data_IF_004033623283
#
_entry.id   IF_004033623283
#
_cell.length_a   1.000
_cell.length_b   1.000
_cell.length_c   1.000
_cell.angle_alpha   90.00
_cell.angle_beta   90.00
_cell.angle_gamma   90.00
#
_symmetry.space_group_name_H-M   'P 1'
#
loop_
_entity.id
_entity.type
_entity.pdbx_description
1 polymer ?
#
# COMPACT_ATOMS: atom_id res chain seq x y z
N UNK A 1 4.95 11.42 15.43
CA UNK A 1 5.65 9.70 15.29
C UNK A 1 7.13 10.37 14.37
N UNK A 2 7.98 9.75 14.38
CA UNK A 2 8.91 9.43 13.20
C UNK A 2 9.13 8.04 13.00
N UNK A 3 10.04 8.00 12.09
CA UNK A 3 10.44 6.60 11.39
C UNK A 3 11.17 5.94 12.35
N UNK A 4 11.20 4.51 12.86
CA UNK A 4 11.19 4.12 13.77
C UNK A 4 11.85 2.53 13.32
N UNK A 5 12.53 1.93 13.75
CA UNK A 5 12.64 0.47 13.83
C UNK A 5 12.39 -0.37 14.83
N UNK A 6 11.82 -1.42 14.04
CA UNK A 6 10.38 -2.43 14.74
C UNK A 6 11.14 -4.13 14.39
N UNK A 7 10.94 -4.91 15.27
CA UNK A 7 11.51 -6.37 14.46
C UNK A 7 9.69 -7.39 13.78
N UNK A 8 9.95 -7.91 13.02
CA UNK A 8 9.34 -8.42 12.04
C UNK A 8 8.27 -9.11 12.69
N UNK A 9 9.15 -9.64 14.21
CA UNK A 9 8.17 -10.97 14.86
C UNK A 9 7.48 -10.08 16.11
N UNK A 10 7.69 -8.62 16.61
CA UNK A 10 6.99 -7.50 17.18
C UNK A 10 5.91 -7.46 15.89
N UNK A 11 5.70 -7.09 14.69
CA UNK A 11 4.61 -6.89 14.17
C UNK A 11 3.68 -8.13 13.70
N UNK A 12 4.42 -9.00 13.90
CA UNK A 12 3.50 -10.84 13.97
C UNK A 12 2.67 -10.96 15.48
N UNK A 13 3.15 -10.17 16.58
CA UNK A 13 2.64 -9.99 18.23
C UNK A 13 1.66 -9.08 18.04
N UNK A 14 1.21 -8.12 16.55
CA UNK A 14 0.26 -7.10 16.73
C UNK A 14 1.31 -6.00 17.40
N UNK A 15 2.31 -5.46 17.48
CA UNK A 15 2.66 -4.19 17.54
C UNK A 15 2.31 -2.80 16.41
N UNK A 16 1.69 -3.62 15.89
CA UNK A 16 1.23 -2.35 14.71
C UNK A 16 -0.24 -3.26 14.38
N UNK A 17 -1.00 -2.23 14.96
CA UNK A 17 -2.57 -2.17 14.65
C UNK A 17 -3.42 -1.62 13.94
N UNK A 18 -4.08 -1.94 12.80
CA UNK A 18 -5.24 -1.35 12.35
C UNK A 18 -4.96 0.02 11.81
N UNK A 19 -4.74 0.27 10.18
CA UNK A 19 -4.18 1.28 9.49
C UNK A 19 -4.90 2.04 9.49
N UNK A 20 -4.78 3.58 9.28
CA UNK A 20 -5.71 4.74 9.02
C UNK A 20 -6.19 4.90 8.16
N UNK A 21 -5.84 4.84 7.18
CA UNK A 21 -6.35 4.98 5.57
C UNK A 21 -8.02 5.39 5.87
N UNK A 22 -8.84 6.53 4.87
CA UNK A 22 -9.74 6.92 4.88
C UNK A 22 -10.59 5.64 3.63
N UNK A 23 -9.97 4.96 3.21
CA UNK A 23 -9.76 4.43 1.20
C UNK A 23 -10.15 2.88 2.12
N UNK A 24 -11.01 2.51 1.71
CA UNK A 24 -11.58 0.41 2.55
C UNK A 24 -10.37 0.45 2.04
N UNK A 25 -10.28 0.08 0.42
CA UNK A 25 -9.63 -0.64 -0.35
C UNK A 25 -7.96 -0.64 -0.09
N UNK A 26 -6.96 0.42 0.59
CA UNK A 26 -5.80 0.87 0.56
C UNK A 26 -5.36 0.50 2.41
N UNK A 27 -6.34 0.34 2.88
CA UNK A 27 -6.53 -0.36 4.08
C UNK A 27 -5.96 -0.84 4.80
N UNK A 28 -4.69 -0.90 5.54
CA UNK A 28 -4.08 -2.45 6.50
C UNK A 28 -4.51 -2.71 7.78
N UNK A 29 -5.42 -3.92 7.62
CA UNK A 29 -6.29 -3.90 8.86
C UNK A 29 -5.06 -4.56 9.49
N UNK A 30 -5.40 -4.98 10.75
CA UNK A 30 -3.85 -5.60 12.10
C UNK A 30 -4.16 -7.01 11.13
N UNK A 31 -5.04 -7.72 10.82
CA UNK A 31 -4.94 -9.47 9.89
C UNK A 31 -3.71 -8.83 9.22
N UNK A 32 -3.77 -7.92 7.98
CA UNK A 32 -2.61 -7.56 6.93
C UNK A 32 -1.59 -7.38 7.59
N UNK A 33 -1.10 -6.77 8.35
CA UNK A 33 0.26 -6.43 9.75
C UNK A 33 0.50 -7.61 9.93
N UNK A 34 -0.17 -8.31 10.78
CA UNK A 34 0.65 -9.70 11.52
C UNK A 34 0.57 -10.89 10.27
N UNK A 35 0.13 -10.74 9.17
CA UNK A 35 0.46 -12.01 8.31
C UNK A 35 1.13 -11.19 7.56
N UNK A 36 1.63 -10.28 7.11
CA UNK A 36 2.66 -9.71 6.67
C UNK A 36 3.15 -10.48 5.56
N UNK A 37 2.73 -10.47 4.19
CA UNK A 37 3.54 -11.36 2.65
C UNK A 37 4.85 -11.75 2.48
N UNK A 38 5.48 -10.13 2.70
CA UNK A 38 6.65 -9.54 2.14
C UNK A 38 7.56 -9.98 3.24
N UNK A 39 6.79 -9.89 4.68
CA UNK A 39 7.84 -10.41 5.64
C UNK A 39 8.34 -11.50 6.27
N UNK A 40 6.89 -12.28 5.82
CA UNK A 40 6.68 -13.85 5.57
C UNK A 40 7.99 -14.46 4.68
N UNK A 41 8.30 -13.71 3.17
CA UNK A 41 9.01 -14.47 2.69
C UNK A 41 10.51 -14.18 2.57
N UNK A 42 10.51 -12.61 3.22
CA UNK A 42 12.18 -12.13 3.87
C UNK A 42 12.50 -13.04 4.85
N UNK A 43 11.84 -13.42 6.14
CA UNK A 43 12.01 -14.56 7.12
C UNK A 43 12.17 -15.60 6.42
N UNK A 44 11.29 -16.58 5.34
CA UNK A 44 11.84 -17.51 4.88
C UNK A 44 13.40 -17.41 4.57
N UNK A 45 13.50 -16.49 3.47
CA UNK A 45 14.87 -16.29 3.07
C UNK A 45 15.99 -15.89 3.65
N UNK A 46 15.83 -15.86 5.21
CA UNK A 46 16.81 -14.86 6.15
C UNK A 46 18.01 -16.22 6.17
N UNK A 47 18.72 -15.70 6.05
CA UNK A 47 20.30 -16.74 6.22
C UNK A 47 20.68 -17.79 5.32
N UNK A 48 19.91 -17.50 4.06
CA UNK A 48 19.63 -18.12 2.80
C UNK A 48 20.23 -17.74 1.65
N UNK A 49 19.09 -17.00 1.02
CA UNK A 49 19.22 -16.34 0.19
C UNK A 49 19.68 -14.60 0.60
N UNK A 50 19.12 -14.46 1.84
CA UNK A 50 19.08 -12.87 1.55
C UNK A 50 19.03 -12.83 3.12
N UNK A 51 20.15 -11.25 3.70
CA UNK A 51 19.77 -11.48 5.41
C UNK A 51 18.91 -10.35 5.62
N UNK A 52 17.84 -10.80 6.32
CA UNK A 52 16.73 -9.55 6.27
C UNK A 52 17.16 -9.16 7.59
N UNK A 53 17.72 -7.64 7.90
CA UNK A 53 18.51 -6.94 8.78
C UNK A 53 17.58 -6.65 9.54
N UNK A 54 16.21 -5.73 9.22
CA UNK A 54 15.47 -5.24 10.16
C UNK A 54 14.27 -4.74 9.30
N UNK A 55 12.95 -4.04 9.97
CA UNK A 55 12.04 -3.02 9.53
C UNK A 55 11.41 -1.84 10.25
N UNK A 56 11.65 -1.08 9.00
CA UNK A 56 10.98 0.10 9.54
C UNK A 56 9.40 0.83 9.20
N UNK A 57 9.17 1.52 10.40
CA UNK A 57 7.81 2.26 10.05
C UNK A 57 7.97 3.99 10.17
N UNK A 58 7.50 3.73 8.92
CA UNK A 58 7.71 5.74 8.41
C UNK A 58 6.20 5.91 8.53
N UNK A 59 5.58 6.88 9.43
CA UNK A 59 4.66 7.75 9.44
C UNK A 59 4.92 8.96 7.95
N UNK A 60 3.72 8.63 7.42
CA UNK A 60 3.39 9.58 6.33
C UNK A 60 2.76 10.66 6.62
N UNK A 61 3.71 11.60 5.89
CA UNK A 61 3.17 13.42 6.75
C UNK A 61 2.62 13.96 5.18
N UNK A 62 2.04 14.73 5.69
CA UNK A 62 0.70 15.71 4.95
C UNK A 62 1.64 16.80 4.48
N UNK A 63 2.16 17.78 5.44
CA UNK A 63 3.33 19.09 5.26
C UNK A 63 4.75 18.47 4.46
N UNK A 64 4.79 19.42 3.52
CA UNK A 64 6.04 18.80 2.70
C UNK A 64 7.37 19.28 3.47
N UNK A 65 7.39 19.69 4.45
CA UNK A 65 8.52 20.03 5.52
C UNK A 65 8.84 18.79 5.99
N UNK A 66 8.04 18.34 6.25
CA UNK A 66 7.57 16.83 7.68
C UNK A 66 8.24 15.67 6.49
N UNK A 67 7.81 15.43 5.37
CA UNK A 67 8.11 14.78 4.25
C UNK A 67 9.21 14.31 4.33
N UNK A 68 10.06 16.03 3.92
CA UNK A 68 11.43 16.12 4.13
C UNK A 68 12.52 15.26 4.96
N UNK A 69 11.98 16.05 6.50
CA UNK A 69 12.81 15.69 7.72
C UNK A 69 12.18 13.76 7.15
N UNK A 70 11.46 13.59 7.26
CA UNK A 70 10.76 12.08 7.14
C UNK A 70 11.74 11.14 6.71
N UNK A 71 11.63 11.58 5.49
CA UNK A 71 12.03 10.87 4.65
C UNK A 71 14.16 10.68 4.60
N UNK A 72 14.72 11.88 5.11
CA UNK A 72 15.78 11.71 5.97
C UNK A 72 15.99 10.53 6.64
N UNK A 73 15.17 10.91 7.87
CA UNK A 73 15.44 10.16 9.48
C UNK A 73 15.18 8.60 8.62
N UNK A 74 13.90 8.23 7.89
CA UNK A 74 13.84 6.96 7.15
C UNK A 74 15.36 6.06 6.63
N UNK A 75 15.58 6.84 5.46
CA UNK A 75 16.78 6.99 4.95
C UNK A 75 18.26 6.56 5.58
N UNK A 76 18.39 7.48 7.02
CA UNK A 76 19.03 7.32 7.99
C UNK A 76 19.41 6.09 8.45
N UNK A 77 18.03 5.75 9.11
CA UNK A 77 18.49 4.13 9.70
C UNK A 77 18.46 3.23 8.89
N UNK A 78 18.41 2.88 7.70
CA UNK A 78 18.59 1.95 6.52
C UNK A 78 20.50 2.15 6.45
N UNK A 79 20.86 3.43 5.77
CA UNK A 79 21.91 3.63 5.77
C UNK A 79 22.78 2.96 6.64
N UNK A 80 22.63 3.81 8.09
CA UNK A 80 23.14 3.35 9.44
C UNK A 80 23.10 1.37 9.57
N UNK A 81 22.43 0.92 9.40
CA UNK A 81 22.15 -0.74 9.22
C UNK A 81 23.01 -1.43 7.96
N UNK A 82 23.30 -0.70 6.75
CA UNK A 82 24.34 -0.86 5.77
C UNK A 82 23.69 -1.93 5.32
N UNK A 83 22.47 -1.60 4.57
CA UNK A 83 21.38 -2.43 3.97
C UNK A 83 21.63 -2.36 2.43
N UNK A 84 21.91 -3.54 1.43
CA UNK A 84 22.14 -3.27 0.29
C UNK A 84 20.89 -3.21 -0.28
N UNK A 85 19.85 -3.42 0.23
CA UNK A 85 18.36 -2.87 -0.60
C UNK A 85 17.28 -3.61 0.38
N UNK A 86 16.06 -2.17 -0.16
CA UNK A 86 14.71 -2.70 0.62
C UNK A 86 13.35 -2.01 -0.16
N UNK A 87 12.77 -3.48 0.18
CA UNK A 87 11.76 -2.96 -0.27
C UNK A 87 10.33 -2.20 -0.02
N UNK A 88 9.79 -0.84 -0.10
CA UNK A 88 8.72 -0.20 0.33
C UNK A 88 7.38 -0.90 -0.20
N UNK A 89 6.45 -0.86 0.59
CA UNK A 89 5.73 -0.49 0.85
C UNK A 89 4.66 0.45 1.69
N UNK A 90 3.60 0.97 0.84
CA UNK A 90 2.50 2.24 2.06
C UNK A 90 1.70 1.37 2.40
N UNK A 91 0.51 2.23 2.96
CA UNK A 91 -0.36 2.04 3.34
C UNK A 91 -1.09 3.75 2.63
N UNK A 92 -2.64 3.63 1.76
CA UNK A 92 -2.95 4.85 1.39
C UNK A 92 -2.36 5.22 -0.34
N UNK A 93 -2.77 5.74 -0.68
CA UNK A 93 -2.42 6.25 -1.91
C UNK A 93 -3.11 7.80 -1.99
N UNK A 94 -2.39 8.22 -3.19
CA UNK A 94 -2.34 10.22 -3.14
C UNK A 94 -1.03 10.61 -2.73
N UNK A 95 -1.12 11.34 -1.69
CA UNK A 95 -0.35 12.16 -0.99
C UNK A 95 1.05 11.21 -0.17
N UNK A 96 0.37 9.58 0.06
CA UNK A 96 1.15 9.13 1.17
C UNK A 96 2.50 8.48 -0.28
N UNK A 97 2.06 8.59 -1.63
CA UNK A 97 2.88 8.35 -2.98
C UNK A 97 3.91 8.91 -2.95
N UNK A 98 4.04 10.17 -2.41
CA UNK A 98 4.95 11.68 -2.37
C UNK A 98 6.07 10.98 -1.59
N UNK A 99 5.89 10.60 -0.39
CA UNK A 99 6.79 9.57 0.74
C UNK A 99 7.37 8.82 0.24
N UNK A 100 6.45 7.85 0.05
CA UNK A 100 6.98 6.56 -1.19
C UNK A 100 8.35 7.18 -2.08
N UNK A 101 8.16 8.38 -2.93
CA UNK A 101 8.93 8.06 -4.27
C UNK A 101 10.42 8.96 -3.18
N UNK A 102 9.74 10.09 -2.14
CA UNK A 102 11.07 10.65 -1.55
C UNK A 102 11.87 9.86 -0.83
N UNK A 103 11.54 8.67 -0.03
CA UNK A 103 12.13 7.77 0.28
C UNK A 103 13.11 6.85 -0.45
N UNK A 104 12.28 6.13 -1.47
CA UNK A 104 12.94 5.30 -2.84
C UNK A 104 14.13 6.30 -3.08
N UNK A 105 14.07 7.59 -3.89
CA UNK A 105 15.27 8.78 -4.42
C UNK A 105 16.04 8.32 -3.15
N UNK A 106 15.83 8.78 -2.14
CA UNK A 106 16.73 9.24 -0.94
C UNK A 106 18.01 7.86 -1.23
N UNK A 107 17.36 6.89 -0.70
CA UNK A 107 17.83 5.55 -0.64
C UNK A 107 18.97 5.13 -2.01
N UNK A 108 18.43 5.61 -2.98
CA UNK A 108 18.97 5.16 -3.79
C UNK A 108 20.15 5.86 -4.71
N UNK A 109 19.97 6.91 -4.46
CA UNK A 109 21.24 7.85 -4.34
C UNK A 109 22.39 7.78 -2.98
N UNK A 110 21.98 7.32 -2.26
CA UNK A 110 22.81 6.37 -0.94
C UNK A 110 23.25 5.19 -1.51
N UNK A 111 22.96 4.75 -2.68
CA UNK A 111 23.62 2.93 -3.08
C UNK A 111 22.96 1.79 -2.73
N UNK A 112 21.36 2.16 -2.06
CA UNK A 112 20.51 1.26 -1.69
C UNK A 112 20.00 0.96 -2.58
N UNK A 113 19.63 -0.17 -2.63
CA UNK A 113 18.44 -0.74 -3.76
C UNK A 113 16.90 -0.56 -3.15
N UNK A 114 15.95 -0.27 -4.12
CA UNK A 114 14.67 -0.01 -3.64
C UNK A 114 13.77 -0.72 -5.21
N UNK A 115 12.64 -1.56 -4.19
CA UNK A 115 11.55 -2.02 -4.73
C UNK A 115 10.48 -1.43 -4.26
N UNK A 116 9.90 -0.97 -5.00
CA UNK A 116 8.17 -0.27 -4.71
C UNK A 116 7.19 -1.28 -4.77
N UNK A 117 6.15 -1.26 -3.78
CA UNK A 117 4.84 -2.00 -3.59
C UNK A 117 3.59 -1.18 -3.82
N UNK A 118 3.13 -0.96 -5.24
CA UNK A 118 2.22 -0.03 -5.23
C UNK A 118 0.43 -0.34 -5.73
N UNK A 119 -0.37 0.14 -5.47
CA UNK A 119 -1.63 0.49 -6.37
C UNK A 119 -1.20 1.35 -7.47
N UNK A 120 -2.13 1.10 -8.27
CA UNK A 120 -2.72 2.33 -9.41
C UNK A 120 -3.75 3.36 -9.57
N UNK A 121 -3.97 4.46 -9.56
CA UNK A 121 -5.32 4.92 -9.79
C UNK A 121 -5.50 5.58 -11.50
N UNK A 122 -5.37 4.82 -12.41
CA UNK A 122 -5.95 4.96 -13.61
C UNK A 122 -7.03 5.26 -14.14
N UNK A 123 -8.12 5.61 -13.32
CA UNK A 123 -9.37 5.49 -13.49
C UNK A 123 -10.52 4.42 -13.77
N UNK A 124 -11.45 4.19 -14.27
CA UNK A 124 -12.24 2.87 -14.58
C UNK A 124 -11.57 2.38 -15.95
N UNK A 125 -11.63 3.37 -16.46
CA UNK A 125 -10.75 2.65 -18.19
C UNK A 125 -9.30 2.36 -18.23
N UNK A 126 -8.64 2.87 -17.27
CA UNK A 126 -6.96 2.45 -17.10
C UNK A 126 -6.31 3.93 -17.82
N UNK A 127 -6.83 4.86 -18.41
CA UNK A 127 -6.30 5.77 -19.22
C UNK A 127 -5.42 6.51 -18.54
N UNK A 128 -5.71 6.83 -17.00
CA UNK A 128 -4.98 7.68 -16.55
C UNK A 128 -3.72 7.48 -16.05
N UNK A 129 -3.30 9.07 -15.81
CA UNK A 129 -1.73 8.38 -15.36
C UNK A 129 -2.07 7.75 -13.88
N UNK A 130 -1.24 7.05 -13.67
CA UNK A 130 -1.81 5.92 -12.69
C UNK A 130 -0.68 6.24 -11.29
N UNK A 131 0.23 7.07 -11.24
CA UNK A 131 0.76 7.46 -9.97
C UNK A 131 0.62 9.04 -10.02
N UNK A 132 0.61 9.88 -8.91
CA UNK A 132 0.66 11.18 -8.80
C UNK A 132 1.41 11.68 -8.60
N UNK A 133 2.87 10.94 -8.49
CA UNK A 133 4.09 11.64 -8.06
C UNK A 133 5.26 9.91 -8.30
N UNK A 134 6.24 10.19 -9.02
CA UNK A 134 7.21 9.80 -9.61
C UNK A 134 8.37 10.13 -9.79
N UNK A 135 9.96 9.45 -9.87
CA UNK A 135 11.24 9.43 -9.39
C UNK A 135 11.94 8.92 -10.13
N UNK A 136 12.73 9.04 -11.48
CA UNK A 136 13.38 8.21 -12.20
C UNK A 136 14.55 7.21 -11.69
N UNK A 137 14.64 7.33 -10.53
CA UNK A 137 15.18 6.12 -9.28
C UNK A 137 14.50 4.81 -9.04
N UNK A 138 13.13 5.41 -9.14
CA UNK A 138 11.82 4.19 -9.00
C UNK A 138 11.51 3.19 -9.89
N UNK A 139 13.04 2.37 -10.51
CA UNK A 139 12.54 1.84 -11.70
C UNK A 139 12.39 0.08 -11.54
N UNK A 140 12.10 -0.36 -10.20
CA UNK A 140 11.25 -1.38 -9.81
C UNK A 140 10.53 -1.19 -9.00
N UNK A 141 9.14 -0.90 -9.80
CA UNK A 141 7.55 -1.22 -8.79
C UNK A 141 6.99 -2.38 -9.08
N UNK A 142 6.61 -3.15 -8.73
CA UNK A 142 5.52 -4.12 -8.37
C UNK A 142 3.80 -3.43 -7.74
N UNK A 143 3.68 -3.08 -9.09
CA UNK A 143 1.68 -2.81 -9.01
C UNK A 143 0.85 -4.28 -8.45
N UNK A 144 -0.37 -3.59 -7.82
CA UNK A 144 -1.44 -4.21 -7.21
C UNK A 144 -2.15 -4.28 -7.88
N UNK A 145 -1.90 -3.78 -9.34
CA UNK A 145 -3.32 -2.78 -10.07
C UNK A 145 -4.02 -1.96 -9.83
N UNK A 146 -5.14 -1.98 -10.93
CA UNK A 146 -5.32 -0.59 -10.58
C UNK A 146 -6.95 -0.88 -9.64
N UNK A 147 -6.36 0.29 -8.75
CA UNK A 147 -7.95 0.74 -7.74
C UNK A 147 -9.61 0.97 -8.45
N UNK A 148 -9.55 1.64 -9.36
CA UNK A 148 -10.54 2.25 -9.97
C UNK A 148 -11.24 0.78 -11.19
N UNK A 149 -10.40 0.11 -10.83
CA UNK A 149 -11.21 -1.23 -12.00
C UNK A 149 -12.41 -1.09 -11.29
N UNK A 150 -13.73 -1.55 -12.02
CA UNK A 150 -15.56 -1.75 -11.71
C UNK A 150 -14.94 -2.94 -11.45
N UNK A 151 -16.01 -3.80 -10.33
CA UNK A 151 -16.32 -4.96 -9.85
C UNK A 151 -17.92 -4.91 -9.94
N UNK A 152 -18.40 -6.21 -10.35
CA UNK A 152 -19.90 -6.25 -10.11
C UNK A 152 -20.05 -7.39 -8.59
N UNK A 153 -20.70 -7.24 -7.86
CA UNK A 153 -20.89 -8.23 -6.81
C UNK A 153 -22.51 -8.46 -6.75
N UNK A 154 -22.75 -10.06 -6.48
CA UNK A 154 -23.24 -10.46 -6.46
C UNK A 154 -24.61 -10.27 -5.86
N UNK A 155 -26.05 -10.49 -5.61
CA UNK A 155 -27.02 -10.33 -4.89
C UNK A 155 -26.69 -10.69 -3.58
N UNK A 156 -27.10 -10.02 -2.43
CA UNK A 156 -26.69 -10.49 -0.85
C UNK A 156 -27.19 -10.88 -0.56
N UNK A 157 -27.06 -11.93 0.36
CA UNK A 157 -28.39 -12.95 0.68
C UNK A 157 -28.69 -11.87 2.07
N UNK A 158 -27.68 -11.39 2.84
CA UNK A 158 -28.03 -10.37 4.41
C UNK A 158 -27.15 -9.41 4.13
N UNK A 159 -27.65 -8.50 4.71
CA UNK A 159 -27.06 -7.28 4.52
C UNK A 159 -27.03 -6.76 5.83
N UNK A 160 -25.68 -6.14 6.37
CA UNK A 160 -25.10 -5.62 7.61
C UNK A 160 -24.70 -4.15 7.03
N UNK A 161 -26.16 -3.18 8.26
CA UNK A 161 -25.32 -1.99 8.22
C UNK A 161 -26.71 -1.55 6.80
N UNK A 162 -26.26 -0.19 6.47
CA UNK A 162 -26.51 0.54 5.58
C UNK A 162 -26.03 0.37 4.14
N UNK A 163 -27.29 -0.17 3.48
CA UNK A 163 -26.39 -0.31 2.28
C UNK A 163 -26.38 1.36 1.05
N UNK A 164 -27.34 1.85 1.33
CA UNK A 164 -27.85 2.71 0.56
C UNK A 164 -26.24 4.21 1.02
N UNK A 165 -25.20 3.84 2.22
CA UNK A 165 -24.31 4.24 2.24
C UNK A 165 -23.66 4.12 1.17
N UNK A 166 -23.80 2.81 0.97
CA UNK A 166 -22.59 2.11 -0.66
C UNK A 166 -22.12 3.77 -2.09
N UNK A 167 -23.47 4.24 -2.01
CA UNK A 167 -23.15 5.43 -2.91
C UNK A 167 -22.54 6.37 -2.68
N UNK A 168 -21.95 6.63 -1.53
CA UNK A 168 -21.64 7.91 -1.04
C UNK A 168 -19.98 7.82 -0.41
N UNK A 169 -19.96 6.19 -0.40
CA UNK A 169 -18.30 5.70 0.04
C UNK A 169 -17.25 5.69 -1.28
N UNK A 170 -16.15 5.77 -0.59
CA UNK A 170 -14.94 5.32 -1.11
C UNK A 170 -15.06 4.20 -2.83
N UNK A 171 -15.17 4.52 -3.54
CA UNK A 171 -15.14 3.37 -4.98
C UNK A 171 -16.67 2.72 -4.79
N UNK A 172 -17.83 3.83 -4.31
CA UNK A 172 -19.22 3.58 -5.09
C UNK A 172 -19.75 5.10 -5.53
N UNK A 173 -20.36 4.80 -5.93
CA UNK A 173 -21.37 6.13 -6.73
C UNK A 173 -22.82 6.25 -6.97
N UNK A 174 -23.13 7.55 -7.40
CA UNK A 174 -24.98 6.56 -7.61
C UNK A 174 -25.85 5.70 -8.84
N UNK A 175 -26.24 4.94 -8.31
CA UNK A 175 -26.06 4.08 -9.10
C UNK A 175 -25.35 2.71 -9.04
N UNK A 176 -24.60 2.34 -8.03
CA UNK A 176 -24.25 1.47 -7.54
C UNK A 176 -25.07 0.15 -7.31
N UNK A 177 -26.17 1.12 -6.95
CA UNK A 177 -27.32 -0.20 -6.61
C UNK A 177 -27.89 -0.75 -7.61
N UNK A 178 -27.96 -1.55 -8.24
CA UNK A 178 -28.93 -2.03 -9.26
C UNK A 178 -30.27 -2.41 -8.78
N UNK A 179 -31.27 -2.38 -10.00
CA UNK A 179 -32.49 -2.57 -9.88
C UNK A 179 -32.38 -4.08 -9.44
N UNK A 180 -31.93 -4.91 -9.96
CA UNK A 180 -31.92 -6.20 -9.60
C UNK A 180 -31.40 -6.54 -8.06
N UNK A 181 -30.53 -5.42 -7.16
CA UNK A 181 -29.75 -5.59 -6.00
C UNK A 181 -28.56 -6.29 -6.22
N UNK A 182 -28.04 -5.94 -7.20
CA UNK A 182 -26.57 -6.57 -7.26
C UNK A 182 -25.99 -5.48 -7.49
N UNK A 183 -24.50 -4.68 -6.97
CA UNK A 183 -23.82 -4.34 -6.67
C UNK A 183 -22.45 -3.46 -7.58
N UNK A 184 -22.62 -2.59 -8.27
CA UNK A 184 -21.25 -2.17 -9.13
C UNK A 184 -20.65 -0.98 -8.50
N UNK A 185 -19.17 -1.44 -7.80
CA UNK A 185 -18.13 -0.61 -7.20
C UNK A 185 -17.16 -0.71 -7.90
N UNK A 186 -16.36 0.32 -7.71
CA UNK A 186 -14.59 0.18 -7.93
C UNK A 186 -14.27 -1.22 -6.70
N UNK A 187 -13.01 -1.49 -7.34
CA UNK A 187 -12.69 -2.48 -6.25
C UNK A 187 -12.22 -1.66 -4.68
N UNK A 188 -11.91 -0.94 -5.48
CA UNK A 188 -10.97 0.83 -3.88
C UNK A 188 -12.92 0.51 -2.67
N UNK A 189 -13.61 0.06 -3.29
CA UNK A 189 -15.01 0.04 -2.21
C UNK A 189 -14.60 -1.14 -1.22
N UNK A 190 -14.04 -2.26 -1.34
CA UNK A 190 -13.74 -3.18 -0.46
C UNK A 190 -12.29 -2.90 0.38
N UNK A 191 -12.81 -3.58 1.32
CA UNK A 191 -11.90 -3.25 2.50
C UNK A 191 -10.46 -4.29 2.03
N UNK A 192 -9.49 -3.54 2.14
CA UNK A 192 -7.77 -4.17 1.84
C UNK A 192 -7.96 -5.31 0.28
N UNK A 193 -8.70 -4.47 -0.37
CA UNK A 193 -8.49 -5.21 -1.84
C UNK A 193 -7.39 -5.31 -2.83
N UNK A 194 -6.71 -3.51 -2.43
CA UNK A 194 -5.23 -3.55 -3.04
C UNK A 194 -4.43 -3.48 -2.05
N UNK A 195 -4.39 -3.69 -0.68
CA UNK A 195 -3.44 -4.25 0.03
C UNK A 195 -1.95 -4.26 -0.69
N UNK A 196 -1.21 -3.29 -0.42
CA UNK A 196 -0.11 -2.73 -0.83
C UNK A 196 1.00 -3.92 0.08
N UNK A 197 1.14 -5.12 0.45
CA UNK A 197 1.99 -6.01 1.35
C UNK A 197 1.72 -7.23 1.10
N UNK A 198 1.48 -7.70 -0.02
CA UNK A 198 1.56 -8.99 -1.01
C UNK A 198 0.27 -9.72 -0.64
N UNK A 199 -1.07 -9.36 -0.01
CA UNK A 199 -1.74 -10.52 0.01
C UNK A 199 -3.08 -10.83 -1.17
N UNK A 200 -2.92 -10.33 -2.34
CA UNK A 200 -3.67 -9.83 -3.19
C UNK A 200 -3.00 -10.51 -4.55
N UNK A 201 -3.99 -10.85 -5.58
CA UNK A 201 -3.53 -11.34 -6.60
C UNK A 201 -3.80 -10.55 -8.17
N UNK A 202 -4.00 -9.33 -7.51
CA UNK A 202 -4.29 -8.39 -8.55
C UNK A 202 -3.05 -7.43 -8.40
N UNK A 203 -3.24 -7.27 -10.01
CA UNK A 203 -2.05 -6.96 -10.94
C UNK A 203 -2.11 -6.09 -12.19
N UNK A 204 -1.62 -5.18 -12.67
CA UNK A 204 -1.50 -4.28 -13.76
C UNK A 204 -0.91 -5.18 -14.84
N UNK A 205 -1.35 -5.26 -16.09
CA UNK A 205 -0.82 -5.91 -17.17
C UNK A 205 -0.94 -5.05 -18.50
N UNK A 206 0.31 -4.68 -19.03
CA UNK A 206 0.31 -4.11 -20.51
C UNK A 206 -0.43 -4.77 -21.14
N UNK A 207 -1.51 -3.98 -21.69
CA UNK A 207 -2.18 -4.38 -23.26
C UNK A 207 -1.70 -3.82 -24.44
#
# INVERSE_FOLDING_TARGET
IVPTMVSPLEVFDGAIVSGNCVSPGSKTTTWHHQNNAVMNECLNRHSDSLNFMAMAISPLMTTLEEKYRNTLLAAKLMISLGVDGVVISQEGFGNPTTDLMMICRELEKNGIKTVLISNEDAGVDGLSEPLPDGTPEADAIISTGNSNATIELPVMERVIGDLKAVERITGGFVGSIQPDARLIIEIHGIMGSHNLQGYNKLQARTV
#
